data_IF_111829189253
#
_entry.id   IF_111829189253
#
_cell.length_a   1.000
_cell.length_b   1.000
_cell.length_c   1.000
_cell.angle_alpha   90.00
_cell.angle_beta   90.00
_cell.angle_gamma   90.00
#
_symmetry.space_group_name_H-M   'P 1'
#
loop_
_entity.id
_entity.type
_entity.pdbx_description
1 polymer ?
#
# COMPACT_ATOMS: atom_id res chain seq x y z
N UNK A 1 11.89 20.84 -8.62
CA UNK A 1 11.45 21.95 -7.41
C UNK A 1 11.91 21.98 -6.40
N UNK A 2 12.40 23.54 -5.91
CA UNK A 2 12.67 23.38 -4.76
C UNK A 2 11.48 24.26 -3.74
N UNK A 3 11.71 24.47 -2.40
CA UNK A 3 11.22 24.93 -1.98
C UNK A 3 11.64 26.13 -1.01
N UNK A 4 11.09 26.81 -1.03
CA UNK A 4 11.44 28.42 -0.25
C UNK A 4 10.99 28.18 0.92
N UNK A 5 11.27 28.07 2.33
CA UNK A 5 10.56 27.84 3.37
C UNK A 5 10.91 28.99 4.51
N UNK A 6 9.57 29.55 5.05
CA UNK A 6 10.00 30.87 6.55
C UNK A 6 9.37 29.97 7.58
N UNK A 7 9.96 30.37 8.38
CA UNK A 7 9.71 29.90 9.71
C UNK A 7 10.41 31.11 10.37
N UNK A 8 10.12 30.74 11.57
CA UNK A 8 10.59 31.48 13.08
C UNK A 8 11.51 30.87 14.04
N UNK A 9 12.83 31.48 13.68
CA UNK A 9 14.40 30.65 13.89
C UNK A 9 14.40 30.94 15.91
N UNK A 10 14.20 29.75 16.69
CA UNK A 10 14.62 29.74 17.79
C UNK A 10 16.02 30.62 18.48
N UNK A 11 17.06 30.00 17.45
CA UNK A 11 18.09 29.73 17.98
C UNK A 11 18.89 31.31 17.32
N UNK A 12 17.54 32.28 16.77
CA UNK A 12 17.73 33.54 16.42
C UNK A 12 16.81 34.22 17.18
N UNK A 13 16.29 34.13 18.11
CA UNK A 13 15.49 34.71 18.71
C UNK A 13 14.02 35.25 18.42
N UNK A 14 13.51 34.18 17.86
CA UNK A 14 12.34 34.23 16.96
C UNK A 14 12.18 34.97 15.87
N UNK A 15 13.31 35.42 15.17
CA UNK A 15 13.68 36.03 14.10
C UNK A 15 12.25 35.06 12.65
N UNK A 16 11.95 36.44 11.95
CA UNK A 16 11.31 35.22 10.64
C UNK A 16 12.46 34.86 9.33
N UNK A 17 12.82 33.90 9.41
CA UNK A 17 13.94 33.29 8.36
C UNK A 17 13.33 32.66 7.00
N UNK A 18 14.10 33.11 5.64
CA UNK A 18 13.55 31.57 4.85
C UNK A 18 14.88 31.52 4.56
N UNK A 19 14.54 30.30 4.27
CA UNK A 19 15.59 28.70 3.45
C UNK A 19 15.36 28.47 2.45
N UNK A 20 16.56 28.33 1.50
CA UNK A 20 16.10 27.38 0.28
C UNK A 20 16.32 25.96 0.36
N UNK A 21 15.70 24.88 -0.04
CA UNK A 21 15.82 23.54 -0.02
C UNK A 21 15.60 22.66 -1.33
N UNK A 22 16.30 22.11 -1.96
CA UNK A 22 16.47 21.78 -3.43
C UNK A 22 15.84 20.36 -3.19
N UNK A 23 15.02 19.94 -4.02
CA UNK A 23 14.64 17.99 -4.39
C UNK A 23 16.06 17.80 -4.66
N UNK A 24 15.97 16.21 -3.24
CA UNK A 24 17.55 16.00 -3.39
C UNK A 24 17.36 14.74 -5.02
N UNK A 25 15.96 14.38 -5.50
CA UNK A 25 16.01 13.87 -7.03
C UNK A 25 16.50 14.07 -7.92
N UNK A 26 16.33 15.91 -8.50
CA UNK A 26 16.72 16.15 -9.93
C UNK A 26 17.78 17.65 -8.85
N UNK A 27 18.56 17.38 -9.80
CA UNK A 27 19.97 18.19 -9.62
C UNK A 27 20.17 19.17 -10.08
N UNK A 28 19.13 20.10 -10.93
CA UNK A 28 19.68 20.97 -11.13
C UNK A 28 17.81 21.63 -12.03
N UNK A 29 17.11 22.74 -10.44
CA UNK A 29 16.12 22.76 -11.06
C UNK A 29 15.70 24.55 -10.74
N UNK A 30 14.99 25.47 -11.91
CA UNK A 30 14.83 26.40 -11.53
C UNK A 30 13.46 27.11 -10.52
N UNK A 31 12.85 25.96 -10.46
CA UNK A 31 11.14 26.50 -9.94
C UNK A 31 11.32 26.26 -8.24
N UNK A 32 10.75 27.71 -7.85
CA UNK A 32 10.65 27.46 -6.44
C UNK A 32 9.15 27.26 -5.73
N UNK A 33 8.65 26.70 -4.63
CA UNK A 33 7.66 27.12 -4.31
C UNK A 33 7.76 27.86 -3.15
N UNK A 34 6.40 28.72 -2.63
CA UNK A 34 7.22 29.35 -1.02
C UNK A 34 5.76 29.05 -0.14
N UNK A 35 6.74 28.23 0.33
CA UNK A 35 5.59 27.88 1.81
C UNK A 35 6.14 28.21 3.63
N UNK A 36 5.13 28.72 4.04
CA UNK A 36 5.23 29.32 5.60
C UNK A 36 5.08 27.70 6.59
N UNK A 37 6.27 27.86 7.38
CA UNK A 37 5.84 26.40 8.80
C UNK A 37 5.93 27.34 10.13
N UNK A 38 4.24 27.58 10.18
CA UNK A 38 4.33 28.24 11.55
C UNK A 38 4.65 27.69 12.91
N UNK A 39 4.33 26.21 12.83
CA UNK A 39 4.82 25.33 13.80
C UNK A 39 5.88 24.55 14.08
N UNK A 40 7.25 25.20 13.38
CA UNK A 40 8.46 24.55 13.28
C UNK A 40 9.50 26.14 13.48
N UNK A 41 10.19 25.95 14.78
CA UNK A 41 11.08 26.87 15.11
C UNK A 41 12.47 25.81 15.15
N UNK A 42 12.85 25.05 14.97
CA UNK A 42 14.13 24.65 14.62
C UNK A 42 14.56 24.17 13.07
N UNK A 43 15.85 24.82 12.61
CA UNK A 43 16.29 25.13 11.39
C UNK A 43 16.40 23.58 10.82
N UNK A 44 16.72 22.43 11.99
CA UNK A 44 17.40 21.28 11.23
C UNK A 44 15.83 20.23 11.67
N UNK A 45 14.85 20.62 11.87
CA UNK A 45 13.08 19.99 11.81
C UNK A 45 13.01 20.55 10.70
N UNK A 46 12.70 21.92 10.62
CA UNK A 46 12.25 22.81 9.58
C UNK A 46 13.16 22.03 8.00
N UNK A 47 14.26 21.51 7.82
CA UNK A 47 14.73 21.11 6.77
C UNK A 47 14.01 19.61 6.38
N UNK A 48 14.04 18.43 7.75
CA UNK A 48 13.35 17.49 7.52
C UNK A 48 12.15 17.53 7.24
N UNK A 49 11.54 18.53 7.52
CA UNK A 49 10.01 18.30 6.73
C UNK A 49 9.80 19.05 5.38
N UNK A 50 10.64 19.66 4.94
CA UNK A 50 10.62 20.06 3.61
C UNK A 50 11.12 19.11 2.72
N UNK A 51 12.32 18.33 3.04
CA UNK A 51 12.49 17.33 2.69
C UNK A 51 11.41 16.23 2.25
N UNK A 52 10.79 16.02 3.60
CA UNK A 52 9.64 15.01 3.58
C UNK A 52 8.70 15.60 2.47
N UNK A 53 8.43 16.62 2.19
CA UNK A 53 7.36 17.05 1.41
C UNK A 53 7.73 17.28 0.11
N UNK A 54 9.19 17.53 -0.05
CA UNK A 54 9.45 17.47 -1.39
C UNK A 54 10.14 15.88 -1.77
N UNK A 55 9.33 15.03 -1.39
CA UNK A 55 9.57 13.53 -1.79
C UNK A 55 7.95 13.34 -1.90
N UNK A 56 7.45 13.40 -1.10
CA UNK A 56 5.49 12.80 -1.10
C UNK A 56 5.31 13.13 -2.31
N UNK A 57 5.48 14.20 -3.21
CA UNK A 57 5.22 14.36 -4.51
C UNK A 57 5.60 13.38 -5.51
N UNK A 58 6.86 12.80 -5.39
CA UNK A 58 7.99 12.02 -5.92
C UNK A 58 7.25 10.53 -6.13
N UNK A 59 7.41 9.99 -4.67
CA UNK A 59 6.65 8.58 -4.34
C UNK A 59 5.28 8.52 -4.14
N UNK A 60 4.12 9.50 -3.80
CA UNK A 60 3.26 9.19 -3.57
C UNK A 60 2.05 9.41 -4.72
N UNK A 61 2.74 9.24 -5.83
CA UNK A 61 1.56 9.49 -7.46
C UNK A 61 0.36 9.20 -7.33
N UNK A 62 0.83 8.19 -7.17
CA UNK A 62 -0.82 7.49 -7.45
C UNK A 62 -1.53 7.54 -5.77
N UNK A 63 -3.02 8.09 -5.74
CA UNK A 63 -3.89 8.17 -4.92
C UNK A 63 -4.57 7.86 -4.80
N UNK A 64 -5.70 7.15 -3.83
CA UNK A 64 -6.91 6.11 -4.44
C UNK A 64 -7.80 6.62 -3.29
N UNK A 65 -9.09 6.99 -3.94
CA UNK A 65 -10.31 7.27 -3.54
C UNK A 65 -11.53 6.27 -3.35
N UNK A 66 -11.38 5.92 -1.62
CA UNK A 66 -11.90 4.20 -1.40
C UNK A 66 -13.24 4.74 -0.76
N UNK A 67 -14.00 4.13 -1.36
CA UNK A 67 -15.42 4.07 -0.15
C UNK A 67 -15.55 2.95 0.76
N UNK A 68 -15.26 2.82 1.93
CA UNK A 68 -15.94 1.66 2.67
C UNK A 68 -16.84 1.90 3.87
N UNK A 69 -17.39 0.94 4.60
CA UNK A 69 -18.52 0.88 5.68
C UNK A 69 -18.14 1.71 6.98
N UNK A 70 -19.23 2.23 7.79
CA UNK A 70 -18.71 2.86 9.09
C UNK A 70 -17.87 2.15 9.86
N UNK A 71 -17.47 0.88 9.60
CA UNK A 71 -15.88 -0.25 10.56
C UNK A 71 -15.17 0.43 9.84
N UNK A 72 -14.81 1.23 9.24
CA UNK A 72 -13.64 1.65 8.86
C UNK A 72 -13.33 3.37 9.01
N UNK A 73 -14.29 3.20 10.29
CA UNK A 73 -13.64 4.33 10.90
C UNK A 73 -12.19 4.29 12.55
N UNK A 74 -11.88 2.86 12.27
CA UNK A 74 -10.55 2.82 13.07
C UNK A 74 -9.61 3.09 12.19
N UNK A 75 -9.51 3.41 11.25
CA UNK A 75 -8.65 3.39 9.79
C UNK A 75 -8.13 4.83 9.81
N UNK A 76 -7.71 5.59 10.65
CA UNK A 76 -6.72 6.68 10.86
C UNK A 76 -5.98 7.45 9.94
N UNK A 77 -5.23 8.82 9.84
CA UNK A 77 -4.70 9.22 8.96
C UNK A 77 -2.81 8.30 9.46
N UNK A 78 -2.55 7.87 8.74
CA UNK A 78 -1.34 7.43 9.35
C UNK A 78 -1.32 6.07 9.41
N UNK A 79 -2.76 5.05 9.64
CA UNK A 79 -2.90 3.60 9.46
C UNK A 79 -2.34 3.14 7.93
N UNK A 80 -1.64 2.23 7.89
CA UNK A 80 -1.32 0.83 7.14
C UNK A 80 -2.57 0.33 6.95
N UNK A 81 -2.78 0.42 5.21
CA UNK A 81 -3.92 -0.58 4.71
C UNK A 81 -3.13 -1.41 3.75
N UNK A 82 -4.04 -2.02 3.83
CA UNK A 82 -3.51 -2.91 2.09
C UNK A 82 -4.80 -3.35 1.01
N UNK A 83 -4.62 -2.23 -0.27
CA UNK A 83 -5.53 -2.59 -1.46
C UNK A 83 -4.73 -3.54 -2.45
N UNK A 84 -6.30 -4.20 -2.83
CA UNK A 84 -6.56 -5.10 -3.53
C UNK A 84 -7.41 -5.03 -4.43
N UNK A 85 -7.30 -4.69 -5.43
CA UNK A 85 -9.05 -4.10 -6.89
C UNK A 85 -8.26 -4.92 -8.03
N UNK A 86 -9.06 -5.50 -8.44
CA UNK A 86 -8.78 -6.19 -10.29
C UNK A 86 -8.17 -4.84 -10.93
N UNK A 87 -8.09 -3.66 -10.57
CA UNK A 87 -7.59 -2.53 -11.83
C UNK A 87 -6.37 -2.05 -11.19
N UNK A 88 -5.54 -2.39 -9.83
CA UNK A 88 -4.36 -1.95 -9.23
C UNK A 88 -3.09 -2.82 -10.02
N UNK A 89 -3.93 -4.36 -10.55
CA UNK A 89 -2.66 -5.35 -10.95
C UNK A 89 -3.58 -6.54 -11.43
N UNK A 90 -3.05 -6.89 -12.67
CA UNK A 90 -4.12 -7.99 -13.44
C UNK A 90 -4.03 -9.59 -12.54
N UNK A 91 -3.01 -9.56 -11.70
CA UNK A 91 -2.56 -10.56 -11.08
C UNK A 91 -3.15 -10.56 -9.59
N UNK A 92 -3.59 -10.14 -9.15
CA UNK A 92 -4.17 -9.68 -7.34
C UNK A 92 -5.75 -9.39 -7.37
N UNK A 93 -6.45 -10.07 -6.47
CA UNK A 93 -7.64 -10.34 -6.18
C UNK A 93 -8.07 -10.38 -4.49
N UNK A 94 -9.33 -8.93 -4.43
CA UNK A 94 -10.30 -9.82 -3.27
C UNK A 94 -11.39 -9.43 -3.37
N UNK A 95 -11.73 -10.52 -2.22
CA UNK A 95 -13.10 -10.82 -1.93
C UNK A 95 -13.33 -11.04 -0.24
N UNK A 96 -14.47 -10.97 -0.17
CA UNK A 96 -14.83 -10.99 0.97
C UNK A 96 -15.60 -12.73 1.40
N UNK A 97 -15.29 -13.54 2.35
CA UNK A 97 -15.28 -14.74 2.58
C UNK A 97 -16.90 -15.24 3.11
N UNK A 98 -17.51 -15.76 2.36
CA UNK A 98 -18.70 -15.97 2.44
C UNK A 98 -19.12 -16.98 3.48
N UNK A 99 -18.38 -18.10 3.15
CA UNK A 99 -18.71 -19.13 3.50
C UNK A 99 -17.67 -19.79 3.95
N UNK A 100 -17.00 -20.28 5.37
CA UNK A 100 -15.80 -21.59 5.48
C UNK A 100 -16.09 -22.44 5.19
N UNK A 101 -15.87 -24.37 4.58
CA UNK A 101 -16.15 -25.19 4.52
C UNK A 101 -15.51 -26.14 5.49
N UNK A 102 -15.84 -27.33 6.15
CA UNK A 102 -15.63 -28.35 7.49
C UNK A 102 -14.18 -29.08 6.85
N UNK A 103 -13.57 -28.51 5.40
CA UNK A 103 -13.03 -29.75 4.65
C UNK A 103 -11.93 -27.94 4.41
N UNK A 104 -11.85 -27.03 5.17
CA UNK A 104 -10.80 -26.03 4.53
C UNK A 104 -11.22 -25.10 3.48
N UNK A 105 -11.82 -25.41 2.46
CA UNK A 105 -12.01 -24.69 1.62
C UNK A 105 -13.53 -23.33 1.91
N UNK A 106 -12.75 -22.61 0.93
CA UNK A 106 -13.50 -21.14 1.46
C UNK A 106 -14.47 -21.06 -0.14
N UNK A 107 -15.46 -20.65 0.26
CA UNK A 107 -16.63 -19.70 -0.44
C UNK A 107 -16.56 -18.33 -0.93
N UNK A 108 -16.51 -17.31 -1.77
CA UNK A 108 -16.12 -15.98 -1.61
C UNK A 108 -17.09 -15.14 -2.53
N UNK A 109 -17.78 -14.23 -1.78
CA UNK A 109 -18.90 -13.37 -2.19
C UNK A 109 -18.98 -12.87 -3.69
N UNK A 110 -17.53 -12.79 -4.52
CA UNK A 110 -17.08 -12.93 -6.19
C UNK A 110 -16.00 -14.11 -6.61
N UNK A 111 -16.77 -14.36 -7.62
CA UNK A 111 -15.99 -14.89 -8.46
C UNK A 111 -14.51 -14.96 -8.75
N UNK A 112 -13.48 -15.66 -8.82
CA UNK A 112 -11.92 -15.07 -9.46
C UNK A 112 -12.25 -15.90 -10.46
N UNK A 113 -11.54 -14.87 -11.51
CA UNK A 113 -10.88 -15.00 -12.91
C UNK A 113 -10.07 -16.67 -12.88
N UNK A 114 -10.41 -17.59 -12.62
CA UNK A 114 -9.26 -18.62 -13.17
C UNK A 114 -8.58 -18.58 -14.43
N UNK A 115 -7.41 -18.64 -13.72
CA UNK A 115 -6.06 -18.68 -14.84
C UNK A 115 -6.03 -20.39 -15.27
N UNK A 116 -7.15 -20.78 -15.95
CA UNK A 116 -7.19 -22.13 -16.46
C UNK A 116 -7.05 -22.30 -18.17
N UNK A 117 -6.07 -21.83 -18.13
CA UNK A 117 -5.03 -22.09 -19.36
C UNK A 117 -3.40 -22.80 -18.78
N UNK A 118 -3.77 -24.20 -18.38
CA UNK A 118 -2.22 -24.37 -18.99
C UNK A 118 -1.82 -24.58 -19.68
N UNK A 119 -0.81 -23.83 -20.07
CA UNK A 119 -0.02 -24.12 -21.55
C UNK A 119 0.49 -25.07 -20.90
N UNK A 120 0.20 -26.31 -21.45
CA UNK A 120 1.05 -27.66 -21.31
C UNK A 120 2.70 -26.93 -21.89
N UNK A 121 3.61 -27.02 -20.99
CA UNK A 121 5.02 -27.59 -21.40
C UNK A 121 5.58 -27.90 -22.40
N UNK A 122 4.32 -29.27 -22.95
CA UNK A 122 4.29 -29.92 -24.08
C UNK A 122 3.98 -29.56 -25.42
N UNK A 123 2.97 -28.17 -25.49
CA UNK A 123 1.98 -27.38 -26.54
C UNK A 123 3.59 -25.93 -27.04
N UNK A 124 4.51 -26.05 -26.40
CA UNK A 124 5.76 -25.06 -26.57
C UNK A 124 6.45 -25.21 -27.51
N UNK A 125 6.34 -25.19 -28.99
CA UNK A 125 7.61 -25.37 -29.98
C UNK A 125 8.71 -24.30 -30.59
N UNK A 126 8.69 -23.59 -29.78
CA UNK A 126 9.76 -22.78 -29.91
C UNK A 126 10.03 -22.34 -27.73
N UNK A 127 10.92 -22.65 -27.22
CA UNK A 127 11.14 -22.02 -26.02
C UNK A 127 11.94 -21.51 -25.75
N UNK A 128 12.57 -21.06 -26.66
CA UNK A 128 13.86 -19.45 -26.77
C UNK A 128 12.82 -18.20 -26.86
N UNK A 129 11.44 -17.69 -26.86
CA UNK A 129 11.05 -16.99 -27.49
C UNK A 129 9.85 -16.81 -26.58
N UNK A 130 10.01 -17.02 -25.47
CA UNK A 130 8.71 -16.51 -23.97
C UNK A 130 9.03 -15.68 -23.49
N UNK A 131 8.80 -13.96 -23.72
CA UNK A 131 8.75 -13.07 -22.42
C UNK A 131 7.77 -13.64 -21.64
N UNK A 132 7.82 -14.16 -20.37
CA UNK A 132 7.13 -14.44 -19.39
C UNK A 132 7.43 -15.78 -18.92
N UNK A 133 7.95 -16.92 -19.42
CA UNK A 133 8.69 -18.00 -18.73
C UNK A 133 9.18 -17.93 -17.31
N UNK A 134 8.92 -16.98 -16.97
CA UNK A 134 9.34 -16.77 -15.23
C UNK A 134 8.03 -16.25 -14.81
N UNK A 135 6.59 -16.01 -15.16
CA UNK A 135 5.53 -15.88 -14.70
C UNK A 135 4.65 -17.32 -14.51
N UNK A 136 4.92 -17.56 -14.86
CA UNK A 136 3.96 -19.53 -14.66
C UNK A 136 4.28 -20.40 -13.38
N UNK A 137 5.01 -19.79 -12.93
CA UNK A 137 5.45 -20.78 -10.98
C UNK A 137 5.08 -20.15 -10.37
N UNK A 138 4.25 -18.47 -9.81
CA UNK A 138 4.34 -17.98 -9.06
C UNK A 138 2.94 -18.34 -8.18
N UNK A 139 3.56 -19.16 -6.84
CA UNK A 139 2.33 -20.16 -6.02
C UNK A 139 1.67 -18.86 -5.63
N UNK A 140 0.24 -18.83 -6.22
CA UNK A 140 -0.89 -18.00 -5.40
C UNK A 140 -1.01 -18.14 -3.93
N UNK A 141 -0.90 -17.34 -3.53
CA UNK A 141 -1.74 -17.43 -1.80
C UNK A 141 -2.56 -16.65 -1.56
N UNK A 142 -3.59 -17.21 -0.81
CA UNK A 142 -4.45 -16.22 0.16
C UNK A 142 -4.25 -15.76 1.58
N UNK A 143 -4.43 -14.38 2.26
CA UNK A 143 -3.91 -13.28 2.72
C UNK A 143 -4.93 -13.47 3.55
N UNK A 144 -5.39 -13.31 4.68
CA UNK A 144 -6.72 -13.02 5.19
C UNK A 144 -6.19 -12.68 6.83
N UNK A 145 -6.92 -11.54 7.24
CA UNK A 145 -6.49 -10.44 8.35
C UNK A 145 -7.71 -11.45 9.78
N UNK A 146 -6.68 -11.70 10.42
CA UNK A 146 -7.82 -12.59 11.63
C UNK A 146 -7.46 -11.60 12.55
N UNK A 147 -8.25 -11.81 14.20
CA UNK A 147 -8.06 -11.13 15.00
C UNK A 147 -6.81 -11.21 16.03
N UNK A 148 -6.29 -12.02 15.79
CA UNK A 148 -4.78 -12.77 16.11
C UNK A 148 -3.77 -12.06 15.42
N UNK A 149 -4.16 -11.70 14.10
CA UNK A 149 -2.63 -11.32 13.42
C UNK A 149 -3.50 -12.02 11.53
N UNK A 150 -2.42 -11.39 10.64
CA UNK A 150 -2.86 -11.82 9.09
C UNK A 150 -2.10 -13.43 9.46
N UNK A 151 -2.68 -14.11 8.47
CA UNK A 151 -2.48 -15.76 8.48
C UNK A 151 -2.38 -15.55 6.89
N UNK A 152 -1.58 -16.79 5.81
CA UNK A 152 -1.08 -16.83 4.99
C UNK A 152 -1.04 -18.06 4.72
N UNK A 153 -2.01 -18.49 3.60
CA UNK A 153 -2.17 -19.67 2.88
C UNK A 153 -2.13 -20.38 1.64
N UNK A 154 -1.05 -20.72 1.07
CA UNK A 154 -0.98 -21.59 -0.34
C UNK A 154 -2.10 -21.58 -1.34
N UNK A 155 -2.70 -21.10 -1.78
CA UNK A 155 -3.95 -21.83 -2.92
C UNK A 155 -3.21 -23.31 -3.52
N UNK A 156 -4.25 -24.25 -3.57
CA UNK A 156 -3.96 -25.30 -4.16
C UNK A 156 -4.69 -25.69 -5.60
N UNK A 157 -6.22 -24.82 -5.64
CA UNK A 157 -6.78 -24.72 -6.74
C UNK A 157 -8.28 -24.36 -6.39
N UNK A 158 -9.02 -23.56 -7.38
CA UNK A 158 -9.99 -22.57 -7.39
C UNK A 158 -10.54 -22.81 -8.44
N UNK A 159 -12.54 -23.24 -8.34
CA UNK A 159 -13.00 -23.25 -9.18
C UNK A 159 -14.36 -22.56 -9.03
N UNK A 160 -14.68 -21.68 -9.75
CA UNK A 160 -15.49 -20.35 -9.73
C UNK A 160 -15.04 -19.79 -8.47
N UNK A 161 -16.49 -19.78 -7.50
CA UNK A 161 -16.17 -19.05 -6.35
C UNK A 161 -15.64 -19.51 -4.99
N UNK A 162 -15.10 -20.99 -5.47
CA UNK A 162 -14.45 -22.03 -4.04
C UNK A 162 -12.88 -21.71 -4.22
N UNK A 163 -12.25 -21.31 -3.24
CA UNK A 163 -10.82 -21.42 -3.65
C UNK A 163 -10.57 -23.07 -2.14
N UNK A 164 -9.49 -23.61 -2.89
CA UNK A 164 -9.18 -25.06 -1.82
C UNK A 164 -7.14 -24.30 -1.13
N UNK A 165 -7.37 -24.55 -0.29
CA UNK A 165 -6.04 -24.20 0.50
C UNK A 165 -5.30 -25.05 1.21
N UNK A 166 -3.68 -24.91 1.15
CA UNK A 166 -3.19 -25.91 1.61
C UNK A 166 -3.08 -26.41 2.70
N UNK A 167 -3.95 -25.75 3.94
CA UNK A 167 -4.23 -25.81 5.34
C UNK A 167 -5.34 -25.14 5.79
N UNK A 168 -6.21 -25.24 6.51
CA UNK A 168 -7.00 -24.26 6.99
C UNK A 168 -6.58 -23.41 7.64
N UNK A 169 -7.27 -21.82 8.07
CA UNK A 169 -6.87 -20.84 8.97
C UNK A 169 -6.99 -21.07 10.42
N UNK A 170 -6.12 -20.66 10.92
CA UNK A 170 -6.25 -20.85 12.63
C UNK A 170 -7.12 -20.62 13.59
N UNK A 171 -8.20 -19.61 12.69
CA UNK A 171 -9.14 -18.80 13.23
C UNK A 171 -9.87 -19.33 13.16
N UNK A 172 -11.37 -20.34 13.33
CA UNK A 172 -12.70 -20.55 12.70
C UNK A 172 -13.58 -20.18 12.23
N UNK A 173 -13.26 -18.78 12.80
CA UNK A 173 -14.67 -17.58 12.17
C UNK A 173 -13.90 -16.31 11.25
N UNK A 174 -14.64 -16.72 10.37
CA UNK A 174 -13.77 -15.85 8.86
C UNK A 174 -14.53 -15.38 8.25
N UNK A 175 -16.10 -15.92 8.66
CA UNK A 175 -17.44 -15.18 7.70
C UNK A 175 -17.27 -13.86 7.61
N UNK A 176 -17.43 -13.19 6.69
CA UNK A 176 -17.21 -11.76 7.00
C UNK A 176 -16.05 -11.03 6.03
N UNK A 177 -14.47 -11.71 6.47
CA UNK A 177 -13.21 -11.06 6.67
C UNK A 177 -13.14 -11.26 5.08
N UNK A 178 -12.29 -10.34 5.08
CA UNK A 178 -11.27 -9.87 3.20
C UNK A 178 -10.59 -10.89 3.29
N UNK A 179 -10.26 -11.28 2.28
CA UNK A 179 -8.97 -12.61 1.54
C UNK A 179 -8.43 -11.79 0.57
N UNK A 180 -7.20 -11.58 0.60
CA UNK A 180 -6.44 -11.09 -0.36
C UNK A 180 -5.59 -12.51 -1.23
N UNK A 181 -5.64 -13.04 -2.31
CA UNK A 181 -5.35 -13.52 -3.10
C UNK A 181 -4.58 -12.67 -4.36
N UNK A 182 -3.26 -14.03 -4.80
CA UNK A 182 -2.40 -13.45 -5.65
C UNK A 182 -1.03 -14.15 -5.65
N UNK A 183 0.21 -13.97 -6.56
CA UNK A 183 1.58 -14.27 -6.12
C UNK A 183 1.67 -13.30 -5.07
N UNK A 184 2.50 -14.28 -4.04
CA UNK A 184 3.54 -13.35 -2.72
C UNK A 184 4.31 -12.03 -2.67
N UNK A 185 4.80 -11.74 -4.22
CA UNK A 185 5.35 -10.60 -5.19
C UNK A 185 4.37 -9.59 -5.19
N UNK A 186 3.06 -9.76 -5.79
CA UNK A 186 2.28 -9.04 -5.68
C UNK A 186 1.14 -8.73 -4.91
N UNK A 187 0.99 -9.43 -3.92
CA UNK A 187 0.19 -9.40 -3.18
C UNK A 187 -0.91 -8.53 -2.78
N UNK A 188 -0.40 -7.50 -2.25
CA UNK A 188 -0.77 -6.22 -1.95
C UNK A 188 -0.27 -5.09 -2.27
N UNK A 189 -0.71 -3.89 -2.71
CA UNK A 189 -0.28 -2.75 -2.47
C UNK A 189 -0.49 -1.97 -0.96
N UNK A 190 1.06 -2.15 -0.43
CA UNK A 190 0.54 -1.46 1.09
C UNK A 190 0.52 0.29 0.99
N UNK A 191 -0.50 0.63 1.69
CA UNK A 191 -0.71 2.44 1.60
C UNK A 191 -1.09 2.75 2.62
N UNK A 192 -0.41 4.55 2.37
CA UNK A 192 -0.98 4.91 3.82
C UNK A 192 -2.31 5.65 3.60
N UNK A 193 -3.20 5.73 4.88
CA UNK A 193 -3.86 6.47 5.04
C UNK A 193 -3.48 7.98 4.98
N UNK A 194 -4.17 8.89 4.05
CA UNK A 194 -3.86 9.98 4.06
C UNK A 194 -4.67 11.00 4.47
N UNK A 195 -5.86 10.77 4.52
CA UNK A 195 -7.43 11.55 4.64
C UNK A 195 -8.42 10.62 4.82
N UNK A 196 -9.00 11.09 5.54
CA UNK A 196 -10.85 10.31 6.01
C UNK A 196 -11.69 11.39 5.92
N UNK A 197 -12.91 11.29 5.23
CA UNK A 197 -13.97 12.08 5.38
C UNK A 197 -14.89 11.09 5.24
N UNK A 198 -16.00 11.45 6.35
CA UNK A 198 -17.56 10.90 6.25
C UNK A 198 -18.25 11.57 4.70
N UNK A 199 -18.79 10.32 4.03
CA UNK A 199 -19.39 10.59 2.61
C UNK A 199 -20.76 10.03 3.06
N UNK A 200 -21.56 9.82 3.98
CA UNK A 200 -22.68 9.48 4.09
C UNK A 200 -23.86 9.13 5.12
N UNK A 201 -24.48 8.41 5.76
CA UNK A 201 -25.38 8.12 6.48
C UNK A 201 -24.59 6.77 7.62
N UNK A 202 -23.89 6.20 6.37
CA UNK A 202 -23.27 4.64 6.59
C UNK A 202 -21.79 4.30 5.98
N UNK A 203 -21.28 5.18 5.18
CA UNK A 203 -20.30 5.26 4.40
C UNK A 203 -19.06 6.37 4.57
N UNK A 204 -18.25 5.68 4.56
CA UNK A 204 -16.97 6.89 4.80
C UNK A 204 -15.67 7.12 3.31
N UNK A 205 -15.35 7.77 3.18
CA UNK A 205 -14.58 8.39 2.17
C UNK A 205 -13.11 8.53 2.55
N UNK A 206 -12.08 7.08 2.45
CA UNK A 206 -10.70 6.98 2.47
C UNK A 206 -9.82 7.23 1.32
N UNK A 207 -8.63 8.32 1.68
CA UNK A 207 -7.66 8.59 0.65
C UNK A 207 -6.55 8.01 0.84
N UNK A 208 -6.11 6.86 0.20
CA UNK A 208 -4.86 6.34 0.90
C UNK A 208 -3.75 6.55 -0.59
N UNK A 209 -2.68 6.58 0.14
CA UNK A 209 -1.08 6.68 -1.14
C UNK A 209 -0.26 5.50 -1.01
N UNK A 210 0.39 4.99 -2.25
CA UNK A 210 1.13 3.89 -2.08
C UNK A 210 2.06 4.10 -0.59
N UNK A 211 2.34 3.21 -0.12
CA UNK A 211 4.15 3.49 0.82
C UNK A 211 4.61 4.04 0.13
N UNK A 212 5.74 4.59 0.58
CA UNK A 212 6.81 5.02 0.31
C UNK A 212 7.88 4.64 1.27
N UNK A 213 8.68 3.26 1.52
CA UNK A 213 10.06 3.17 1.97
C UNK A 213 11.01 3.83 1.80
N UNK A 214 11.38 4.56 0.68
CA UNK A 214 12.56 5.38 -0.20
C UNK A 214 12.16 6.22 0.39
N UNK A 215 11.40 7.20 0.93
CA UNK A 215 11.04 8.51 1.59
C UNK A 215 11.84 8.24 3.69
N UNK A 216 11.57 7.09 3.96
CA UNK A 216 11.94 6.53 5.38
C UNK A 216 13.39 6.21 5.03
N UNK A 217 13.95 5.88 4.13
CA UNK A 217 15.42 5.37 3.78
C UNK A 217 16.23 6.77 3.26
N UNK A 218 15.88 7.14 2.92
CA UNK A 218 16.56 9.02 2.80
C UNK A 218 16.27 9.45 3.50
N UNK A 219 15.55 9.56 4.51
CA UNK A 219 15.32 10.45 5.93
C UNK A 219 16.32 9.71 7.07
N UNK A 220 16.11 8.46 7.05
CA UNK A 220 17.19 7.55 7.77
C UNK A 220 18.21 7.93 7.51
N UNK A 221 19.03 7.97 6.21
CA UNK A 221 20.36 8.04 6.11
C UNK A 221 20.89 9.39 6.11
N UNK A 222 20.01 10.33 5.66
CA UNK A 222 19.98 11.90 5.36
C UNK A 222 20.29 12.65 6.92
N UNK A 223 19.22 12.31 7.74
CA UNK A 223 18.80 12.49 9.09
C UNK A 223 18.82 12.23 10.25
N UNK A 224 18.83 10.66 10.09
CA UNK A 224 19.26 9.58 11.27
C UNK A 224 18.17 9.62 12.07
N UNK A 225 16.83 9.09 11.02
CA UNK A 225 15.67 8.29 11.98
C UNK A 225 16.25 6.96 12.02
N UNK A 226 16.22 6.49 13.05
CA UNK A 226 16.57 5.70 13.89
C UNK A 226 14.88 5.28 14.27
N UNK A 227 14.63 3.52 13.82
CA UNK A 227 13.00 2.95 14.47
C UNK A 227 12.75 3.00 15.79
N UNK A 228 13.77 3.63 16.83
CA UNK A 228 13.89 3.60 18.21
C UNK A 228 13.46 4.88 18.78
N UNK A 229 11.88 4.77 18.74
CA UNK A 229 11.09 5.56 19.58
C UNK A 229 9.69 4.93 19.76
#
# INVERSE_FOLDING_TARGET
MGIRARFRDRAKNWQEREIEIRTPIYGNVPNWDGRIYENIDDENWLRQRVIFDLLRPHYWRVRYEIETDLEGMALKPGALIGLVTDLVDDQGYGARIRQVYPDGRIALDNIMPTVTDQVMIDDISDSFNLDGLFDLNDQAFALVTTPTGAELRAVTDVSGDVITLDSPFGSSDLEGAHISIGPISNRLKRCIVVEESVSGEFSKTIIAADEAPEIYQYMSNTFGWDDDE
#
